data_IF_885356043695
#
_entry.id   IF_885356043695
#
_cell.length_a   1.000
_cell.length_b   1.000
_cell.length_c   1.000
_cell.angle_alpha   90.00
_cell.angle_beta   90.00
_cell.angle_gamma   90.00
#
_symmetry.space_group_name_H-M   'P 1'
#
loop_
_entity.id
_entity.type
_entity.pdbx_description
1 polymer ?
#
# COMPACT_ATOMS: atom_id res chain seq x y z
N UNK A 1 25.78 24.03 -14.36
CA UNK A 1 26.15 23.20 -12.95
C UNK A 1 24.56 22.78 -12.43
N UNK A 2 23.66 23.90 -12.07
CA UNK A 2 22.66 23.32 -11.20
C UNK A 2 21.47 22.51 -11.60
N UNK A 3 21.12 22.86 -13.30
CA UNK A 3 20.47 21.94 -13.99
C UNK A 3 20.61 20.61 -14.59
N UNK A 4 21.90 20.50 -14.40
CA UNK A 4 22.79 18.94 -14.62
C UNK A 4 22.53 18.13 -12.93
N UNK A 5 22.73 18.93 -11.93
CA UNK A 5 22.56 18.39 -10.97
C UNK A 5 21.39 18.19 -10.44
N UNK A 6 19.86 19.08 -11.06
CA UNK A 6 18.72 18.87 -10.72
C UNK A 6 18.58 17.49 -11.65
N UNK A 7 18.86 17.03 -13.06
CA UNK A 7 18.37 15.82 -13.52
C UNK A 7 19.04 14.82 -12.89
N UNK A 8 20.61 14.73 -12.30
CA UNK A 8 21.04 13.58 -12.20
C UNK A 8 20.09 13.56 -10.77
N UNK A 9 19.84 14.17 -9.97
CA UNK A 9 18.82 14.02 -9.11
C UNK A 9 17.45 13.20 -9.06
N UNK A 10 17.17 13.96 -10.21
CA UNK A 10 15.34 13.44 -10.64
C UNK A 10 15.77 11.36 -11.11
N UNK A 11 17.13 11.74 -11.90
CA UNK A 11 16.95 10.31 -12.42
C UNK A 11 17.69 9.21 -11.29
N UNK A 12 18.24 9.56 -10.44
CA UNK A 12 18.81 8.79 -8.87
C UNK A 12 17.25 8.67 -8.27
N UNK A 13 16.49 9.55 -7.65
CA UNK A 13 15.04 9.74 -7.41
C UNK A 13 14.15 8.68 -7.95
N UNK A 14 13.93 8.58 -9.21
CA UNK A 14 13.32 7.58 -9.56
C UNK A 14 13.81 6.39 -9.51
N UNK A 15 14.98 5.96 -10.06
CA UNK A 15 15.48 4.98 -9.36
C UNK A 15 15.70 4.18 -8.50
N UNK A 16 15.84 5.25 -7.21
CA UNK A 16 15.68 4.59 -6.02
C UNK A 16 13.72 4.38 -5.93
N UNK A 17 13.46 5.78 -6.10
CA UNK A 17 11.65 4.70 -6.01
C UNK A 17 11.10 3.73 -6.89
N UNK A 18 11.56 3.18 -7.98
CA UNK A 18 11.45 1.69 -8.51
C UNK A 18 11.90 0.66 -7.92
N UNK A 19 13.22 0.80 -7.41
CA UNK A 19 14.00 -0.08 -6.51
C UNK A 19 13.07 -0.26 -4.95
N UNK A 20 12.44 0.97 -4.36
CA UNK A 20 11.77 0.55 -3.14
C UNK A 20 10.30 0.32 -3.77
N UNK A 21 10.09 0.61 -3.93
CA UNK A 21 8.49 -0.23 -4.74
C UNK A 21 8.71 -1.68 -5.17
N UNK A 22 9.77 -1.92 -5.92
CA UNK A 22 10.05 -3.37 -6.37
C UNK A 22 10.06 -4.06 -5.09
N UNK A 23 10.70 -3.55 -4.06
CA UNK A 23 11.39 -4.76 -3.13
C UNK A 23 10.50 -4.24 -1.84
N UNK A 24 8.91 -3.46 -1.66
CA UNK A 24 7.83 -3.57 -1.16
C UNK A 24 6.78 -5.26 -1.84
N UNK A 25 7.34 -4.98 -2.87
CA UNK A 25 6.65 -6.34 -3.63
C UNK A 25 5.77 -6.14 -4.88
N UNK A 26 4.78 -6.95 -5.37
CA UNK A 26 3.61 -6.50 -6.23
C UNK A 26 2.56 -6.75 -5.26
N UNK A 27 2.02 -5.87 -4.94
CA UNK A 27 0.46 -5.74 -4.77
C UNK A 27 -0.51 -5.26 -5.56
N UNK A 28 -2.17 -6.28 -6.31
CA UNK A 28 -2.92 -5.33 -6.77
C UNK A 28 -3.20 -4.12 -6.13
N UNK A 29 -4.20 -3.32 -7.25
CA UNK A 29 -4.58 -1.95 -6.85
C UNK A 29 -5.75 -2.20 -5.67
N UNK A 30 -6.43 -3.31 -5.45
CA UNK A 30 -7.60 -4.31 -4.73
C UNK A 30 -6.88 -4.50 -3.02
N UNK A 31 -5.61 -4.50 -3.33
CA UNK A 31 -4.85 -4.86 -2.02
C UNK A 31 -3.96 -3.79 -1.48
N UNK A 32 -3.84 -2.74 -2.33
CA UNK A 32 -3.13 -1.62 -1.21
C UNK A 32 -4.16 -1.22 -0.46
N UNK A 33 -3.36 -1.06 0.86
CA UNK A 33 -3.41 -0.35 2.31
C UNK A 33 -3.96 0.61 2.53
N UNK A 34 -4.89 1.72 3.08
CA UNK A 34 -4.13 2.88 3.94
C UNK A 34 -3.08 3.26 4.07
N UNK A 35 -2.31 2.40 4.58
CA UNK A 35 -1.04 2.55 4.89
C UNK A 35 0.25 2.05 4.26
N UNK A 36 -0.01 1.78 3.05
CA UNK A 36 0.81 1.74 1.57
C UNK A 36 0.57 3.45 0.95
N UNK A 37 -0.48 3.86 1.12
CA UNK A 37 -0.54 5.03 0.90
C UNK A 37 -0.15 6.39 1.58
N UNK A 38 0.32 6.10 2.93
CA UNK A 38 0.80 6.96 3.90
C UNK A 38 2.67 7.03 3.63
N UNK A 39 2.95 5.05 3.25
CA UNK A 39 4.21 5.36 2.98
C UNK A 39 4.98 5.84 1.46
N UNK A 40 3.69 6.04 0.26
CA UNK A 40 4.04 6.59 -0.39
C UNK A 40 3.95 8.02 -0.38
N UNK A 41 3.28 8.67 0.22
CA UNK A 41 3.12 10.04 0.61
C UNK A 41 4.56 10.04 1.57
N UNK A 42 4.87 10.06 2.12
CA UNK A 42 6.25 10.49 2.74
C UNK A 42 7.37 10.14 1.74
N UNK A 43 7.42 9.40 1.27
CA UNK A 43 8.36 8.75 0.10
C UNK A 43 7.99 10.12 -1.06
N UNK A 44 7.43 10.55 -1.20
CA UNK A 44 7.07 11.51 -1.86
C UNK A 44 7.95 13.10 -1.42
N UNK A 45 7.31 13.43 -0.36
CA UNK A 45 7.84 14.29 0.64
C UNK A 45 8.90 14.43 0.28
N UNK A 46 9.83 13.24 0.97
CA UNK A 46 11.23 13.02 1.01
C UNK A 46 11.80 13.53 -0.42
N UNK A 47 11.33 13.10 -1.63
CA UNK A 47 11.84 13.76 -2.70
C UNK A 47 11.26 14.71 -3.07
N UNK A 48 10.03 15.64 -2.43
CA UNK A 48 10.14 16.92 -3.19
C UNK A 48 11.14 17.64 -2.41
N UNK A 49 11.57 17.63 -1.30
CA UNK A 49 12.41 18.16 0.17
C UNK A 49 13.43 18.37 -0.77
N UNK A 50 14.22 17.06 -1.17
CA UNK A 50 15.69 17.19 -1.37
C UNK A 50 15.36 17.90 -2.83
N UNK A 51 15.04 17.97 -3.74
CA UNK A 51 14.88 18.54 -5.08
C UNK A 51 14.59 19.91 -4.84
N UNK A 52 13.97 20.64 -4.23
CA UNK A 52 13.06 21.89 -4.21
C UNK A 52 13.73 23.35 -3.12
N UNK A 53 14.30 22.43 -1.58
CA UNK A 53 14.46 22.82 -0.72
C UNK A 53 15.52 24.06 -1.22
N UNK A 54 15.31 24.92 -0.79
CA UNK A 54 16.38 26.23 -0.25
C UNK A 54 17.78 26.10 0.12
N UNK A 55 17.70 24.89 0.71
CA UNK A 55 19.20 24.16 1.02
C UNK A 55 19.33 22.43 0.42
N UNK A 56 19.10 22.33 -0.71
CA UNK A 56 19.05 20.98 -1.90
C UNK A 56 20.28 20.48 -0.21
N UNK A 57 20.00 19.06 0.16
CA UNK A 57 20.40 18.34 0.54
C UNK A 57 21.24 17.57 -0.14
N UNK A 58 22.55 16.94 0.00
CA UNK A 58 23.62 16.43 -0.82
C UNK A 58 23.10 14.92 -1.75
N UNK A 59 23.37 14.38 -2.75
CA UNK A 59 22.85 13.28 -3.16
C UNK A 59 22.97 11.81 -2.71
N UNK A 60 24.12 12.21 -1.61
CA UNK A 60 24.18 11.10 -0.64
C UNK A 60 23.44 11.13 0.73
N UNK A 61 22.68 12.33 1.11
CA UNK A 61 21.79 12.54 2.02
C UNK A 61 20.54 12.21 1.60
N UNK A 62 19.90 12.45 0.47
CA UNK A 62 18.84 11.76 -0.39
C UNK A 62 18.80 10.12 -0.59
N UNK A 63 19.97 9.76 -1.01
CA UNK A 63 19.98 8.33 -0.98
C UNK A 63 19.65 7.59 0.34
N UNK A 64 20.90 8.07 1.65
CA UNK A 64 20.68 7.21 2.83
C UNK A 64 19.38 7.97 3.08
N UNK A 65 18.51 8.94 2.89
CA UNK A 65 17.23 9.21 3.60
C UNK A 65 16.63 7.99 3.08
N UNK A 66 16.33 7.85 1.47
CA UNK A 66 15.54 7.25 0.79
C UNK A 66 15.35 5.47 1.32
N UNK A 67 17.24 5.29 1.72
CA UNK A 67 17.20 4.01 1.82
C UNK A 67 17.01 4.02 3.42
N UNK A 68 17.02 4.30 4.50
CA UNK A 68 16.57 4.47 5.93
C UNK A 68 14.97 4.35 5.84
N UNK A 69 14.38 5.11 4.97
CA UNK A 69 12.93 4.85 4.81
C UNK A 69 12.21 3.89 4.38
N UNK A 70 12.85 2.91 3.25
CA UNK A 70 12.92 1.68 2.82
C UNK A 70 12.71 0.51 3.97
N UNK A 71 14.24 0.74 4.72
CA UNK A 71 14.52 -0.32 5.63
C UNK A 71 13.09 -0.20 6.79
N UNK A 72 13.13 1.04 6.94
CA UNK A 72 11.96 0.96 8.16
C UNK A 72 10.36 0.64 8.10
N UNK A 73 10.06 0.61 6.11
CA UNK A 73 8.83 0.36 5.86
C UNK A 73 8.89 -1.22 5.74
N UNK A 74 10.21 -1.47 5.06
CA UNK A 74 10.63 -3.27 4.96
C UNK A 74 10.47 -3.68 6.14
N UNK A 75 10.93 -3.28 7.74
CA UNK A 75 10.55 -3.57 9.35
C UNK A 75 9.30 -3.46 9.53
N UNK A 76 8.29 -2.51 8.81
CA UNK A 76 7.00 -2.66 9.92
C UNK A 76 6.03 -3.71 8.70
N UNK A 77 6.23 -3.35 7.43
CA UNK A 77 5.63 -5.15 6.19
C UNK A 77 6.07 -6.30 7.25
N UNK A 78 7.24 -6.41 7.10
CA UNK A 78 7.83 -8.11 7.48
C UNK A 78 7.18 -8.21 8.94
N UNK A 79 7.20 -7.55 10.05
CA UNK A 79 6.53 -7.29 11.31
C UNK A 79 5.14 -7.77 10.99
N UNK A 80 4.33 -6.56 10.35
CA UNK A 80 3.00 -6.94 10.60
C UNK A 80 2.57 -7.98 9.61
N UNK A 81 3.41 -9.04 8.68
CA UNK A 81 2.94 -9.98 8.49
C UNK A 81 3.20 -11.14 9.06
N UNK A 82 4.49 -11.05 9.97
CA UNK A 82 4.79 -12.03 11.28
C UNK A 82 3.90 -12.03 11.94
N UNK A 83 3.08 -10.87 12.34
CA UNK A 83 2.18 -10.57 13.98
C UNK A 83 1.11 -10.44 13.66
N UNK A 84 -0.07 -11.50 13.95
CA UNK A 84 -1.58 -11.37 13.84
C UNK A 84 -2.37 -10.51 14.89
N UNK A 85 -1.45 -10.03 15.39
CA UNK A 85 -1.78 -8.55 16.15
C UNK A 85 -2.00 -7.05 15.82
N UNK A 86 -0.74 -7.16 14.64
CA UNK A 86 -0.56 -6.08 13.87
C UNK A 86 -1.50 -5.74 12.77
N UNK A 87 -1.37 -6.92 12.19
CA UNK A 87 -2.04 -6.75 10.61
C UNK A 87 -3.23 -6.60 10.91
N UNK A 88 -4.04 -6.75 11.77
CA UNK A 88 -5.85 -5.79 11.68
C UNK A 88 -5.27 -4.22 11.75
N UNK A 89 -3.92 -3.94 12.87
CA UNK A 89 -4.29 -2.63 13.03
C UNK A 89 -3.89 -1.92 11.72
N UNK A 90 -3.04 -1.85 10.89
CA UNK A 90 -2.12 -2.11 10.37
C UNK A 90 -2.73 -1.98 8.62
N UNK A 91 -3.32 -2.99 8.49
CA UNK A 91 -3.66 -3.78 7.39
C UNK A 91 -5.64 -4.14 7.50
N UNK A 92 -5.92 -3.92 7.97
CA UNK A 92 -7.09 -4.34 8.44
C UNK A 92 -7.44 -6.29 8.81
N UNK A 93 -8.26 -6.33 9.26
CA UNK A 93 -9.28 -8.17 9.03
C UNK A 93 -9.68 -8.13 7.64
N UNK A 94 -8.84 -9.60 7.72
CA UNK A 94 -9.51 -10.77 6.55
C UNK A 94 -10.94 -10.70 7.27
N UNK A 95 -12.40 -11.22 7.03
CA UNK A 95 -13.28 -11.36 8.06
C UNK A 95 -14.16 -11.24 6.73
N UNK A 96 -14.75 -12.97 6.46
CA UNK A 96 -15.75 -13.77 5.76
C UNK A 96 -16.88 -12.66 5.90
N UNK A 97 -16.96 -12.45 4.29
CA UNK A 97 -17.87 -11.59 3.81
C UNK A 97 -19.15 -12.58 3.65
N UNK A 98 -19.13 -13.90 3.15
CA UNK A 98 -20.07 -15.52 2.67
C UNK A 98 -19.17 -16.27 3.34
N UNK A 99 -19.52 -16.84 4.21
CA UNK A 99 -19.30 -18.10 5.29
C UNK A 99 -20.93 -19.52 4.87
N UNK A 100 -20.12 -20.92 4.56
CA UNK A 100 -20.69 -21.52 4.17
C UNK A 100 -22.21 -21.12 3.64
N UNK A 101 -21.78 -20.27 2.48
CA UNK A 101 -23.09 -19.86 1.49
C UNK A 101 -24.07 -18.40 2.42
N UNK A 102 -23.83 -18.09 3.28
CA UNK A 102 -24.31 -17.23 4.15
C UNK A 102 -24.05 -15.97 4.46
N UNK A 103 -24.24 -14.68 4.15
CA UNK A 103 -23.83 -13.55 4.36
C UNK A 103 -23.71 -13.04 5.30
N UNK A 104 -22.56 -12.89 6.27
CA UNK A 104 -22.27 -12.30 7.17
C UNK A 104 -23.02 -10.57 7.66
N UNK A 105 -23.96 -10.36 8.19
CA UNK A 105 -23.93 -8.99 7.73
C UNK A 105 -23.55 -8.14 8.53
N UNK A 106 -22.88 -8.54 9.82
CA UNK A 106 -22.07 -7.92 10.97
C UNK A 106 -20.63 -7.64 10.32
N UNK A 107 -20.29 -8.71 9.70
CA UNK A 107 -18.95 -8.19 9.10
C UNK A 107 -19.16 -7.23 7.96
N UNK A 108 -20.12 -7.19 6.99
CA UNK A 108 -20.76 -6.09 5.97
C UNK A 108 -20.24 -4.71 6.64
N UNK A 109 -21.37 -4.55 7.76
CA UNK A 109 -21.04 -3.61 8.38
C UNK A 109 -20.04 -2.45 8.80
N UNK A 110 -18.56 -3.69 9.26
CA UNK A 110 -17.61 -3.81 10.01
C UNK A 110 -16.60 -2.67 8.40
N UNK A 111 -16.55 -3.69 7.83
CA UNK A 111 -15.91 -3.79 6.38
C UNK A 111 -16.77 -2.40 5.54
N UNK A 112 -17.82 -1.23 5.97
CA UNK A 112 -18.32 -0.56 5.62
C UNK A 112 -18.66 -0.77 4.28
N UNK A 113 -19.32 -1.90 3.63
CA UNK A 113 -19.66 -2.60 2.55
C UNK A 113 -21.22 -3.33 2.68
N UNK A 114 -21.70 -2.16 1.33
CA UNK A 114 -23.21 -2.94 1.57
C UNK A 114 -23.29 -3.46 0.62
N UNK A 115 -24.36 -3.98 0.61
CA UNK A 115 -25.29 -5.09 0.00
C UNK A 115 -25.01 -5.35 -1.98
N UNK A 116 -25.50 -4.02 -2.67
CA UNK A 116 -25.10 -4.05 -3.71
C UNK A 116 -23.58 -4.00 -4.24
N UNK A 117 -22.65 -3.58 -3.13
CA UNK A 117 -21.38 -3.45 -3.68
C UNK A 117 -20.73 -4.90 -3.44
N UNK A 118 -21.19 -5.74 -2.80
CA UNK A 118 -20.56 -7.03 -2.63
C UNK A 118 -21.74 -7.92 -3.66
N UNK A 119 -22.44 -7.65 -4.45
CA UNK A 119 -23.27 -8.07 -5.29
C UNK A 119 -22.70 -7.70 -6.51
N UNK A 120 -22.07 -6.54 -6.83
CA UNK A 120 -21.02 -5.94 -7.91
C UNK A 120 -19.52 -6.55 -7.84
N UNK A 121 -19.19 -6.63 -6.88
CA UNK A 121 -18.01 -7.32 -6.48
C UNK A 121 -17.96 -8.84 -7.22
N UNK A 122 -19.04 -9.50 -6.90
CA UNK A 122 -19.07 -10.97 -7.05
C UNK A 122 -19.37 -10.51 -8.98
N UNK A 123 -20.22 -9.90 -9.18
CA UNK A 123 -20.45 -9.55 -10.87
C UNK A 123 -19.27 -9.72 -11.31
N UNK A 124 -18.44 -8.82 -10.91
CA UNK A 124 -17.17 -8.39 -11.42
C UNK A 124 -15.83 -9.45 -11.24
N UNK A 125 -16.49 -10.65 -10.57
CA UNK A 125 -15.73 -12.40 -10.50
C UNK A 125 -16.31 -13.16 -11.36
N UNK A 126 -17.88 -12.91 -11.88
CA UNK A 126 -18.11 -13.56 -13.31
C UNK A 126 -19.60 -14.30 -12.15
N UNK A 127 -19.99 -13.97 -10.97
CA UNK A 127 -20.94 -14.62 -10.09
C UNK A 127 -21.61 -13.37 -10.06
N UNK A 128 -23.70 -14.32 -10.21
CA UNK A 128 -24.50 -13.32 -10.27
C UNK A 128 -25.61 -13.63 -9.77
N UNK A 129 -25.21 -14.72 -8.78
CA UNK A 129 -25.88 -15.28 -7.62
C UNK A 129 -25.01 -15.06 -6.07
N UNK A 130 -25.48 -14.96 -5.09
CA UNK A 130 -24.99 -14.96 -3.60
C UNK A 130 -24.81 -16.62 -3.17
N UNK A 131 -26.03 -17.25 -3.71
CA UNK A 131 -26.08 -18.75 -3.39
C UNK A 131 -25.20 -19.67 -3.77
N UNK A 132 -24.42 -19.10 -5.48
CA UNK A 132 -23.33 -19.96 -5.73
C UNK A 132 -22.31 -20.01 -5.52
N UNK A 133 -21.86 -19.15 -3.82
CA UNK A 133 -20.73 -19.06 -3.79
C UNK A 133 -20.64 -19.23 -2.16
N UNK A 134 -19.52 -20.30 -1.91
CA UNK A 134 -19.65 -21.08 -0.21
C UNK A 134 -18.39 -19.73 0.42
N UNK A 135 -17.83 -19.11 -0.08
CA UNK A 135 -17.04 -18.38 0.88
C UNK A 135 -16.46 -17.24 0.22
N UNK A 136 -16.70 -16.05 0.81
CA UNK A 136 -15.87 -14.93 0.56
C UNK A 136 -14.92 -13.94 1.27
N UNK A 137 -13.92 -13.55 1.25
CA UNK A 137 -13.14 -12.66 2.12
C UNK A 137 -13.11 -11.62 1.65
#
# INVERSE_FOLDING_TARGET
MIYLLLVLKLVIGLASLVIVTRFLGKKEMSQVTPFDFVYALVLGGLMEENLFSKSPSSIFEMVFGIAVWAILIFIVEKTTQKSDKLRPILKGKAEYLIEDGKIIIDNLEKAKLEMEQLRSLLRLKGIFSTNDVKDVI
#
